data_IF_694117735116
#
_entry.id   IF_694117735116
#
_cell.length_a   1.000
_cell.length_b   1.000
_cell.length_c   1.000
_cell.angle_alpha   90.00
_cell.angle_beta   90.00
_cell.angle_gamma   90.00
#
_symmetry.space_group_name_H-M   'P 1'
#
loop_
_entity.id
_entity.type
_entity.pdbx_description
1 polymer ?
#
# COMPACT_ATOMS: atom_id res chain seq x y z
N UNK A 1 17.03 -0.92 1.69
CA UNK A 1 16.51 -1.37 0.51
C UNK A 1 16.37 -3.02 0.42
N UNK A 2 17.44 -3.80 0.94
CA UNK A 2 17.24 -5.32 0.99
C UNK A 2 16.29 -5.82 2.38
N UNK A 3 16.90 -5.28 3.69
CA UNK A 3 15.58 -5.87 4.56
C UNK A 3 13.98 -5.63 4.14
N UNK A 4 13.77 -4.42 3.38
CA UNK A 4 12.23 -4.15 2.98
C UNK A 4 11.64 -5.66 2.07
N UNK A 5 12.94 -5.98 0.79
CA UNK A 5 12.27 -7.19 -0.21
C UNK A 5 12.44 -8.09 0.52
N UNK A 6 13.33 -8.50 1.65
CA UNK A 6 12.91 -9.48 2.29
C UNK A 6 11.69 -9.51 3.36
N UNK A 7 11.55 -9.10 3.98
CA UNK A 7 10.19 -8.41 4.81
C UNK A 7 8.99 -8.88 3.29
N UNK A 8 8.81 -8.01 2.42
CA UNK A 8 8.25 -8.35 1.11
C UNK A 8 8.04 -9.61 0.59
N UNK A 9 9.08 -10.90 0.70
CA UNK A 9 9.17 -12.15 0.06
C UNK A 9 8.62 -12.91 1.40
N UNK A 10 9.18 -12.66 2.13
CA UNK A 10 8.59 -13.62 3.56
C UNK A 10 7.04 -13.35 3.74
N UNK A 11 6.48 -11.84 3.76
CA UNK A 11 5.05 -11.46 3.47
C UNK A 11 4.25 -12.26 2.41
N UNK A 12 5.19 -12.51 1.02
CA UNK A 12 4.19 -13.55 -0.04
C UNK A 12 4.31 -14.45 0.20
N UNK A 13 5.50 -15.28 0.52
CA UNK A 13 5.23 -16.58 1.10
C UNK A 13 4.13 -16.81 2.28
N UNK A 14 3.68 -16.26 3.26
CA UNK A 14 3.10 -16.38 4.07
C UNK A 14 1.50 -16.28 3.62
N UNK A 15 1.79 -15.32 2.38
CA UNK A 15 -0.22 -15.06 1.74
C UNK A 15 -0.49 -16.09 0.80
N UNK A 16 0.62 -16.79 -0.02
CA UNK A 16 0.33 -17.70 -0.57
C UNK A 16 -0.47 -18.86 0.16
N UNK A 17 0.68 -19.46 1.66
CA UNK A 17 -0.10 -20.05 2.75
C UNK A 17 -1.07 -20.10 2.94
N UNK A 18 -1.32 -19.10 3.43
CA UNK A 18 -2.86 -18.58 4.06
C UNK A 18 -3.83 -18.77 2.94
N UNK A 19 -3.52 -18.40 1.64
CA UNK A 19 -4.64 -18.89 0.61
C UNK A 19 -4.81 -20.19 0.29
N UNK A 20 -3.58 -21.28 0.28
CA UNK A 20 -3.69 -22.47 0.59
C UNK A 20 -4.51 -23.30 1.27
N UNK A 21 -4.60 -22.83 2.95
CA UNK A 21 -4.52 -23.21 3.73
C UNK A 21 -6.43 -23.09 3.61
N UNK A 22 -6.74 -21.44 3.13
CA UNK A 22 -8.07 -21.30 2.93
C UNK A 22 -8.50 -22.14 2.59
N UNK A 23 -8.17 -22.76 1.49
CA UNK A 23 -8.29 -23.28 0.34
C UNK A 23 -9.04 -24.70 0.81
N UNK A 24 -7.94 -25.50 1.52
CA UNK A 24 -8.29 -26.86 2.31
C UNK A 24 -9.02 -26.65 3.52
N UNK A 25 -9.18 -25.52 4.06
CA UNK A 25 -10.26 -25.30 5.17
C UNK A 25 -11.31 -25.64 4.77
N UNK A 26 -11.76 -25.25 3.53
CA UNK A 26 -13.39 -25.53 2.77
C UNK A 26 -13.37 -27.24 3.08
N UNK A 27 -12.31 -27.92 2.83
CA UNK A 27 -12.78 -29.58 2.64
C UNK A 27 -12.16 -30.33 3.44
N UNK A 28 -11.46 -29.65 4.78
CA UNK A 28 -11.27 -30.29 6.18
C UNK A 28 -12.44 -30.42 7.40
N UNK A 29 -12.62 -31.53 8.06
CA UNK A 29 -13.34 -32.05 9.17
C UNK A 29 -12.61 -32.05 10.21
N UNK A 30 -13.15 -31.90 11.82
CA UNK A 30 -13.02 -32.24 12.95
C UNK A 30 -12.35 -31.27 13.82
N UNK A 31 -11.08 -32.08 14.41
CA UNK A 31 -9.45 -31.47 14.88
C UNK A 31 -8.51 -31.21 13.99
N UNK A 32 -8.29 -31.71 12.88
CA UNK A 32 -7.64 -31.18 11.97
C UNK A 32 -8.35 -30.00 11.19
N UNK A 33 -9.57 -29.37 10.97
CA UNK A 33 -10.29 -27.88 10.69
C UNK A 33 -9.65 -27.09 12.19
N UNK A 34 -9.78 -27.65 13.44
CA UNK A 34 -9.37 -26.41 14.14
C UNK A 34 -7.86 -26.54 14.27
N UNK A 35 -6.72 -27.04 13.93
CA UNK A 35 -5.24 -27.24 13.39
C UNK A 35 -5.33 -25.99 12.83
N UNK A 36 -5.80 -26.22 11.86
CA UNK A 36 -5.98 -24.94 10.34
C UNK A 36 -6.70 -23.83 10.97
N UNK A 37 -7.27 -23.92 11.27
CA UNK A 37 -7.76 -22.53 12.06
C UNK A 37 -7.00 -21.62 12.60
N UNK A 38 -6.33 -22.73 13.77
CA UNK A 38 -5.27 -22.07 14.69
C UNK A 38 -3.81 -21.61 13.94
N UNK A 39 -3.61 -22.52 12.76
CA UNK A 39 -2.11 -22.16 11.69
C UNK A 39 -2.64 -20.73 11.16
N UNK A 40 -3.85 -20.33 10.23
CA UNK A 40 -4.28 -19.59 9.79
C UNK A 40 -4.22 -18.38 10.75
N UNK A 41 -4.96 -18.13 11.49
CA UNK A 41 -4.76 -17.36 12.50
C UNK A 41 -3.47 -17.17 13.31
N UNK A 42 -2.64 -17.50 13.29
CA UNK A 42 -0.97 -17.52 13.51
C UNK A 42 -0.18 -16.49 12.49
N UNK A 43 -0.65 -17.09 11.36
CA UNK A 43 -0.11 -16.91 9.80
C UNK A 43 -0.47 -15.35 9.81
N UNK A 44 -1.68 -15.22 9.79
CA UNK A 44 -2.08 -13.63 10.00
C UNK A 44 -1.99 -12.47 10.79
N UNK A 45 -1.27 -13.85 12.08
CA UNK A 45 -0.61 -11.99 12.53
C UNK A 45 0.73 -11.69 12.72
N UNK A 46 1.62 -12.80 11.89
CA UNK A 46 2.89 -13.07 11.83
C UNK A 46 3.07 -11.95 10.42
N UNK A 47 1.63 -12.42 9.74
CA UNK A 47 1.53 -10.90 8.49
C UNK A 47 1.50 -9.86 8.60
N UNK A 48 0.60 -9.03 9.91
CA UNK A 48 0.80 -7.68 10.44
C UNK A 48 1.69 -7.67 10.84
N UNK A 49 3.17 -8.33 11.61
CA UNK A 49 4.15 -8.17 12.10
C UNK A 49 5.04 -7.89 11.06
N UNK A 50 5.42 -8.21 10.41
CA UNK A 50 5.69 -8.13 8.64
C UNK A 50 5.39 -6.53 7.98
N UNK A 51 4.19 -6.71 8.02
CA UNK A 51 3.56 -5.40 7.45
C UNK A 51 3.75 -4.62 7.98
N UNK A 52 3.90 -4.50 10.01
CA UNK A 52 4.53 -3.19 10.41
C UNK A 52 6.02 -2.71 10.61
N UNK A 53 6.78 -3.80 10.11
CA UNK A 53 8.25 -4.01 10.12
C UNK A 53 8.17 -3.36 8.99
N UNK A 54 7.73 -3.55 7.74
CA UNK A 54 7.82 -2.62 6.57
C UNK A 54 7.38 -1.48 6.37
N UNK A 55 6.63 -0.95 7.66
CA UNK A 55 5.66 0.29 8.08
C UNK A 55 7.06 1.27 8.22
N UNK A 56 7.73 0.68 8.79
CA UNK A 56 8.80 1.17 10.00
C UNK A 56 10.30 1.50 9.18
N UNK A 57 10.40 0.57 8.30
CA UNK A 57 11.66 0.41 7.63
C UNK A 57 11.33 1.91 6.35
N UNK A 58 10.03 2.23 6.02
CA UNK A 58 9.65 2.92 5.37
C UNK A 58 9.91 4.32 5.32
N UNK A 59 9.94 4.72 7.11
CA UNK A 59 9.70 5.67 8.08
C UNK A 59 11.35 5.85 7.86
N UNK A 60 12.09 5.44 7.75
CA UNK A 60 13.31 5.20 7.67
C UNK A 60 13.89 5.65 6.10
N UNK A 61 13.30 5.57 5.23
CA UNK A 61 13.82 5.41 3.61
C UNK A 61 13.76 7.20 3.21
N UNK A 62 14.50 7.01 2.34
CA UNK A 62 14.19 8.49 1.95
C UNK A 62 13.47 9.06 1.03
N UNK A 63 13.23 10.56 1.22
CA UNK A 63 12.02 11.26 1.03
C UNK A 63 11.46 11.08 -0.43
N UNK A 64 12.31 10.65 -1.28
CA UNK A 64 11.96 10.43 -2.97
C UNK A 64 11.65 8.97 -3.13
N UNK A 65 11.69 8.32 -2.28
CA UNK A 65 10.92 7.24 -2.52
C UNK A 65 9.78 6.52 -1.50
N UNK A 66 9.57 7.05 -0.43
CA UNK A 66 8.39 6.99 0.48
C UNK A 66 7.14 7.17 -0.26
N UNK A 67 6.44 7.59 -1.47
CA UNK A 67 5.38 7.59 -1.45
C UNK A 67 5.23 6.15 -2.89
N UNK A 68 6.06 5.92 -3.35
CA UNK A 68 6.28 4.60 -3.82
C UNK A 68 5.85 3.20 -2.63
N UNK A 69 6.92 3.43 -1.80
CA UNK A 69 6.73 2.10 -1.20
C UNK A 69 5.31 2.35 0.33
N UNK A 70 5.03 3.60 0.30
CA UNK A 70 3.49 3.73 1.29
C UNK A 70 2.33 3.49 0.34
N UNK A 71 2.61 3.37 -0.50
CA UNK A 71 1.25 2.82 -1.67
C UNK A 71 1.71 1.59 -1.71
N UNK A 72 2.80 1.10 -1.80
CA UNK A 72 2.98 -0.55 -1.70
C UNK A 72 2.18 -1.32 -0.39
N UNK A 73 2.94 -0.73 0.53
CA UNK A 73 2.02 -1.24 1.62
C UNK A 73 0.98 -1.27 1.76
N UNK A 74 0.18 0.13 1.72
CA UNK A 74 -1.13 0.09 1.52
C UNK A 74 -2.09 -1.10 0.99
N UNK A 75 -1.43 -1.41 -0.67
CA UNK A 75 -1.68 -2.52 -1.07
C UNK A 75 -2.07 -3.91 -0.61
N UNK A 76 -0.36 -4.05 0.59
CA UNK A 76 -0.17 -5.23 1.08
C UNK A 76 -1.74 -5.42 2.20
N UNK A 77 -1.48 -3.95 2.93
CA UNK A 77 -3.08 -3.73 3.99
C UNK A 77 -4.00 -4.24 3.25
N UNK A 78 -4.78 -4.25 2.17
CA UNK A 78 -5.71 -4.67 1.45
C UNK A 78 -6.16 -5.96 1.33
N UNK A 79 -4.80 -6.69 0.84
CA UNK A 79 -4.69 -7.38 0.35
C UNK A 79 -4.93 -8.61 1.50
N UNK A 80 -4.05 -8.54 2.74
CA UNK A 80 -4.39 -8.97 3.79
C UNK A 80 -5.95 -9.35 4.67
N UNK A 81 -6.52 -8.60 4.32
CA UNK A 81 -7.79 -7.71 4.82
C UNK A 81 -8.89 -8.52 3.96
N UNK A 82 -8.48 -9.01 2.61
CA UNK A 82 -9.08 -9.67 1.70
C UNK A 82 -8.86 -11.11 2.62
N UNK A 83 -7.91 -11.54 2.76
CA UNK A 83 -7.80 -13.34 3.25
C UNK A 83 -8.27 -13.00 4.48
N UNK A 84 -8.27 -12.15 5.45
CA UNK A 84 -8.87 -12.46 6.64
C UNK A 84 -10.61 -12.45 6.43
N UNK A 85 -11.38 -11.66 5.55
CA UNK A 85 -12.63 -12.32 4.99
C UNK A 85 -13.02 -13.36 4.32
N UNK A 86 -12.22 -13.38 3.33
CA UNK A 86 -11.90 -14.94 3.16
C UNK A 86 -12.18 -16.29 3.84
N UNK A 87 -11.10 -16.41 4.95
CA UNK A 87 -10.50 -16.90 5.81
C UNK A 87 -12.12 -17.08 6.92
N UNK A 88 -12.52 -16.08 7.42
CA UNK A 88 -13.79 -16.23 8.23
C UNK A 88 -15.04 -16.80 7.63
N UNK A 89 -15.50 -15.97 6.16
CA UNK A 89 -16.22 -17.08 5.59
C UNK A 89 -15.95 -18.47 5.14
N UNK A 90 -14.75 -19.40 5.08
CA UNK A 90 -14.27 -20.41 4.80
C UNK A 90 -14.36 -21.23 6.88
N UNK A 91 -13.94 -20.14 7.16
CA UNK A 91 -14.55 -20.65 8.96
C UNK A 91 -15.84 -21.14 8.70
N UNK A 92 -16.83 -20.39 8.70
CA UNK A 92 -18.26 -19.93 8.97
C UNK A 92 -19.04 -20.72 8.07
N UNK A 93 -18.38 -21.35 6.45
CA UNK A 93 -19.80 -22.29 5.20
C UNK A 93 -19.96 -23.11 5.81
N UNK A 94 -19.98 -23.79 6.80
CA UNK A 94 -20.57 -24.93 7.15
C UNK A 94 -21.53 -25.53 8.26
N UNK A 95 -21.90 -24.10 8.88
CA UNK A 95 -22.71 -24.30 9.81
C UNK A 95 -24.34 -24.26 9.40
N UNK A 96 -24.43 -24.17 8.26
CA UNK A 96 -25.53 -23.85 7.26
C UNK A 96 -25.96 -24.97 6.38
N UNK A 97 -24.85 -26.05 6.41
CA UNK A 97 -25.28 -27.24 5.46
C UNK A 97 -25.54 -28.55 5.96
N UNK A 98 -25.56 -28.76 6.92
CA UNK A 98 -25.77 -29.94 8.11
C UNK A 98 -27.89 -30.00 8.06
N UNK A 99 -28.31 -29.00 7.39
CA UNK A 99 -29.39 -28.95 7.91
C UNK A 99 -30.52 -29.34 6.55
N UNK A 100 -29.88 -30.35 5.47
CA UNK A 100 -30.91 -30.99 4.75
C UNK A 100 -30.55 -32.32 4.44
N UNK A 101 -30.84 -33.02 5.44
CA UNK A 101 -30.91 -34.70 5.64
C UNK A 101 -32.02 -34.93 5.64
N UNK A 102 -33.13 -35.14 5.12
CA UNK A 102 -34.49 -35.56 5.10
C UNK A 102 -34.03 -37.45 4.81
N UNK A 103 -34.27 -38.13 6.01
CA UNK A 103 -35.04 -39.43 5.16
C UNK A 103 -34.73 -40.51 6.35
N UNK A 104 -35.52 -40.65 7.19
CA UNK A 104 -36.20 -42.27 7.79
C UNK A 104 -36.89 -41.85 8.72
N UNK A 105 -38.72 -42.08 8.43
CA UNK A 105 -39.51 -42.35 9.45
C UNK A 105 -40.13 -43.79 9.98
N UNK A 106 -39.44 -43.96 10.98
CA UNK A 106 -39.91 -45.38 11.65
C UNK A 106 -40.44 -45.06 13.38
N UNK A 107 -41.41 -44.62 13.66
CA UNK A 107 -42.51 -45.06 15.09
C UNK A 107 -42.09 -45.90 15.88
N UNK A 108 -42.05 -44.88 16.88
CA UNK A 108 -42.91 -44.97 18.16
C UNK A 108 -42.81 -44.04 19.11
N UNK A 109 -44.25 -43.67 19.94
CA UNK A 109 -43.77 -42.89 21.25
C UNK A 109 -44.21 -41.63 21.58
N UNK A 110 -45.56 -41.32 21.89
CA UNK A 110 -46.29 -40.19 22.13
C UNK A 110 -45.86 -39.06 23.40
N UNK A 111 -44.89 -40.02 24.27
CA UNK A 111 -43.91 -39.26 25.00
C UNK A 111 -43.16 -38.00 24.78
N UNK A 112 -42.10 -38.93 23.65
CA UNK A 112 -41.32 -38.04 23.04
C UNK A 112 -41.51 -37.03 22.31
N UNK A 113 -42.48 -36.41 22.13
CA UNK A 113 -43.13 -35.39 21.12
C UNK A 113 -42.78 -34.05 21.97
N UNK A 114 -43.07 -34.14 23.07
CA UNK A 114 -43.01 -32.87 24.18
C UNK A 114 -41.56 -32.09 24.67
N UNK A 115 -40.85 -33.57 24.62
CA UNK A 115 -39.04 -33.19 24.94
C UNK A 115 -38.85 -32.77 23.43
N UNK A 116 -38.85 -33.56 22.12
CA UNK A 116 -38.25 -32.79 20.85
C UNK A 116 -38.37 -31.79 20.35
N UNK A 117 -39.99 -31.10 21.19
CA UNK A 117 -40.67 -29.87 20.71
C UNK A 117 -39.53 -28.84 21.23
N UNK A 118 -39.41 -29.42 22.91
CA UNK A 118 -38.34 -28.03 23.70
C UNK A 118 -37.12 -28.12 23.45
N UNK A 119 -36.71 -29.31 22.82
CA UNK A 119 -35.27 -29.43 22.36
C UNK A 119 -34.95 -28.69 20.97
N UNK A 120 -35.84 -29.14 20.26
CA UNK A 120 -35.63 -28.00 19.02
C UNK A 120 -35.98 -26.69 18.91
N UNK A 121 -36.82 -26.09 20.53
CA UNK A 121 -37.02 -24.55 20.68
C UNK A 121 -35.33 -23.85 21.34
N UNK A 122 -35.25 -24.96 22.18
CA UNK A 122 -34.01 -24.41 22.66
C UNK A 122 -32.79 -24.61 21.54
N UNK A 123 -32.85 -25.16 20.49
CA UNK A 123 -31.87 -25.15 19.78
C UNK A 123 -31.98 -23.89 18.55
N UNK A 124 -33.48 -23.72 18.44
CA UNK A 124 -33.50 -22.65 18.20
C UNK A 124 -32.98 -21.39 18.26
N UNK A 125 -33.47 -21.18 19.83
CA UNK A 125 -32.76 -19.97 20.34
C UNK A 125 -31.62 -20.23 20.58
N UNK A 126 -30.89 -21.13 20.88
CA UNK A 126 -29.32 -20.99 20.76
C UNK A 126 -28.82 -20.60 19.54
N UNK A 127 -29.51 -20.95 18.45
CA UNK A 127 -28.91 -20.68 16.83
C UNK A 127 -29.45 -18.74 16.74
N UNK A 128 -30.36 -18.73 17.15
CA UNK A 128 -31.10 -17.36 17.42
C UNK A 128 -29.89 -16.40 17.72
N UNK A 129 -29.54 -16.68 19.21
CA UNK A 129 -28.70 -15.96 19.98
C UNK A 129 -26.74 -15.97 19.25
N UNK A 130 -26.62 -17.08 18.77
CA UNK A 130 -25.34 -16.73 18.20
C UNK A 130 -25.48 -16.16 16.84
N UNK A 131 -26.75 -16.45 16.00
CA UNK A 131 -26.89 -15.70 14.44
C UNK A 131 -27.18 -13.80 15.46
N UNK A 132 -27.75 -13.52 16.31
CA UNK A 132 -27.49 -12.26 16.83
C UNK A 132 -25.81 -11.51 17.00
N UNK A 133 -25.30 -12.72 17.98
CA UNK A 133 -24.09 -12.15 18.39
C UNK A 133 -23.44 -12.08 16.95
N UNK A 134 -23.26 -12.62 15.97
CA UNK A 134 -22.57 -13.33 14.74
C UNK A 134 -22.64 -11.79 13.93
N UNK A 135 -24.09 -11.34 13.46
CA UNK A 135 -24.86 -10.15 13.20
C UNK A 135 -24.34 -9.05 13.89
N UNK A 136 -24.18 -8.82 15.09
CA UNK A 136 -23.73 -7.47 16.01
C UNK A 136 -21.73 -7.43 15.70
N UNK A 137 -21.50 -8.12 15.43
CA UNK A 137 -19.78 -8.41 15.43
C UNK A 137 -19.68 -8.05 13.90
N UNK A 138 -20.62 -8.59 12.95
CA UNK A 138 -20.47 -8.27 11.42
C UNK A 138 -20.60 -6.74 11.41
N UNK A 139 -21.56 -6.11 12.06
CA UNK A 139 -21.94 -4.77 11.83
C UNK A 139 -20.81 -3.98 12.58
N UNK A 140 -20.44 -4.34 13.65
CA UNK A 140 -19.26 -3.95 14.01
C UNK A 140 -18.07 -3.71 12.96
N UNK A 141 -17.64 -4.63 12.27
CA UNK A 141 -16.26 -4.91 11.95
C UNK A 141 -16.92 -4.14 10.80
N UNK A 142 -18.21 -3.85 9.90
CA UNK A 142 -18.97 -3.11 8.87
C UNK A 142 -18.65 -1.83 9.20
N UNK A 143 -18.61 -1.34 10.32
CA UNK A 143 -18.52 0.13 10.56
C UNK A 143 -17.49 0.26 11.19
N UNK A 144 -16.27 -0.01 11.32
CA UNK A 144 -15.13 -0.20 11.73
C UNK A 144 -14.16 -0.31 10.44
N UNK A 145 -15.13 -0.72 9.43
CA UNK A 145 -14.76 -1.29 7.60
C UNK A 145 -14.92 0.19 7.16
N UNK A 146 -16.18 0.74 7.52
CA UNK A 146 -16.34 2.21 6.77
C UNK A 146 -15.48 3.28 7.86
N UNK A 147 -15.03 3.45 8.74
CA UNK A 147 -14.52 4.05 9.28
C UNK A 147 -13.06 4.66 8.55
N UNK A 148 -12.47 3.43 8.60
CA UNK A 148 -11.23 3.13 7.57
C UNK A 148 -11.22 3.66 6.12
N UNK A 149 -12.34 2.79 5.74
CA UNK A 149 -12.35 3.50 4.46
C UNK A 149 -12.51 5.04 4.12
N UNK A 150 -13.61 5.86 5.19
CA UNK A 150 -13.22 6.98 5.05
C UNK A 150 -11.60 7.93 5.47
N UNK A 151 -11.08 7.19 6.76
CA UNK A 151 -9.66 7.78 6.72
C UNK A 151 -9.09 7.41 5.29
N UNK A 152 -8.36 6.18 4.84
CA UNK A 152 -8.54 6.25 3.75
C UNK A 152 -8.14 7.17 2.40
N UNK A 153 -9.99 7.73 2.43
CA UNK A 153 -10.15 8.35 1.20
C UNK A 153 -9.74 9.78 2.00
N UNK A 154 -9.89 10.25 2.98
CA UNK A 154 -9.07 11.72 3.56
C UNK A 154 -7.69 11.57 3.12
N UNK A 155 -7.16 10.18 3.49
CA UNK A 155 -5.68 10.65 3.30
C UNK A 155 -5.33 10.95 1.91
N UNK A 156 -6.09 10.08 0.72
CA UNK A 156 -5.69 10.16 -0.62
C UNK A 156 -6.39 11.09 -0.84
N UNK A 157 -7.16 12.18 -0.59
CA UNK A 157 -7.32 13.75 -0.35
C UNK A 157 -6.54 14.50 -0.13
N UNK A 158 -5.72 14.34 0.86
CA UNK A 158 -4.52 14.97 1.39
C UNK A 158 -3.35 15.18 0.59
N UNK A 159 -3.02 13.92 0.24
CA UNK A 159 -1.88 13.69 -0.68
C UNK A 159 -1.88 14.00 -2.26
N UNK A 160 -3.32 14.30 -2.94
CA UNK A 160 -3.75 14.98 -3.99
C UNK A 160 -3.70 16.40 -3.87
N UNK A 161 -3.90 16.84 -2.89
CA UNK A 161 -3.74 18.29 -2.08
C UNK A 161 -2.07 18.37 -2.27
N UNK A 162 -1.30 17.60 -1.41
CA UNK A 162 -0.02 17.81 -1.70
C UNK A 162 0.46 17.61 -3.22
N UNK A 163 0.28 16.85 -3.68
CA UNK A 163 0.68 16.81 -5.15
C UNK A 163 0.09 18.10 -5.73
N UNK A 164 -0.81 18.15 -5.71
CA UNK A 164 -1.25 19.96 -6.60
C UNK A 164 -0.50 20.96 -6.27
N UNK A 165 -0.01 21.13 -4.71
CA UNK A 165 0.59 22.13 -4.29
C UNK A 165 2.07 22.00 -4.40
N UNK A 166 2.63 20.83 -4.42
CA UNK A 166 4.34 20.89 -5.27
C UNK A 166 4.18 21.22 -6.69
N UNK A 167 3.45 20.59 -7.42
CA UNK A 167 3.02 20.52 -9.25
C UNK A 167 3.01 22.29 -9.52
N UNK A 168 2.03 22.78 -8.26
CA UNK A 168 1.95 24.62 -8.35
C UNK A 168 3.36 25.26 -8.24
N UNK A 169 4.27 24.64 -7.02
CA UNK A 169 5.20 25.42 -6.90
C UNK A 169 6.41 25.13 -7.99
N UNK A 170 6.85 23.86 -8.54
CA UNK A 170 6.98 23.44 -9.72
C UNK A 170 7.20 24.60 -11.27
N UNK A 171 5.48 24.51 -11.28
CA UNK A 171 5.29 25.60 -12.93
C UNK A 171 5.90 26.62 -12.19
N UNK A 172 5.71 27.40 -10.74
CA UNK A 172 6.38 28.34 -10.51
C UNK A 172 7.70 28.77 -10.68
N UNK A 173 8.26 27.93 -9.83
CA UNK A 173 10.21 27.80 -10.40
C UNK A 173 10.16 27.70 -11.56
N UNK A 174 9.75 27.00 -12.25
CA UNK A 174 9.90 26.99 -13.90
C UNK A 174 10.05 28.19 -14.78
N UNK A 175 8.73 29.20 -14.17
CA UNK A 175 8.71 30.44 -14.39
C UNK A 175 10.02 31.38 -13.97
N UNK A 176 10.47 31.17 -13.01
CA UNK A 176 11.45 31.73 -12.19
C UNK A 176 12.68 31.48 -12.93
N UNK A 177 12.92 29.73 -13.05
CA UNK A 177 14.45 29.54 -13.62
C UNK A 177 14.00 30.49 -15.49
N UNK A 178 13.32 30.59 -16.05
CA UNK A 178 12.84 31.11 -17.06
C UNK A 178 13.38 32.46 -17.50
N UNK A 179 13.08 33.51 -16.38
CA UNK A 179 13.53 34.37 -15.93
C UNK A 179 14.85 34.81 -15.55
N UNK A 180 15.60 33.79 -14.62
CA UNK A 180 16.44 33.99 -14.32
C UNK A 180 17.62 33.57 -15.60
N UNK A 181 17.28 32.46 -16.97
CA UNK A 181 18.28 32.25 -17.51
C UNK A 181 18.47 33.36 -18.49
N UNK A 182 17.62 34.25 -18.36
CA UNK A 182 17.43 35.32 -19.21
C UNK A 182 18.59 36.22 -18.95
N UNK A 183 18.40 36.82 -17.80
CA UNK A 183 19.33 37.93 -17.03
C UNK A 183 20.85 37.11 -17.27
N UNK A 184 21.00 35.91 -16.57
CA UNK A 184 21.93 35.46 -16.61
C UNK A 184 22.74 34.91 -18.23
N UNK A 185 21.81 34.72 -19.37
CA UNK A 185 22.32 35.02 -20.59
C UNK A 185 22.96 36.43 -20.89
N UNK A 186 21.83 37.34 -20.60
CA UNK A 186 22.57 38.96 -20.53
C UNK A 186 23.72 39.47 -19.90
N UNK A 187 23.94 38.70 -19.01
CA UNK A 187 24.76 39.14 -18.14
C UNK A 187 26.27 38.72 -18.81
N UNK A 188 26.41 37.07 -19.53
CA UNK A 188 27.12 36.51 -19.98
C UNK A 188 27.48 37.16 -21.41
N UNK A 189 26.69 37.43 -21.99
CA UNK A 189 26.88 38.44 -23.42
C UNK A 189 27.42 39.64 -23.57
N UNK A 190 27.31 40.30 -22.33
CA UNK A 190 27.87 41.80 -21.58
C UNK A 190 29.64 41.45 -21.71
N UNK A 191 29.66 40.33 -20.76
CA UNK A 191 31.35 40.25 -20.41
C UNK A 191 31.87 39.57 -21.57
N UNK A 192 31.23 38.96 -22.24
CA UNK A 192 32.06 38.62 -23.77
C UNK A 192 32.39 39.52 -24.62
N UNK A 193 31.82 40.42 -24.44
CA UNK A 193 32.26 41.74 -25.20
C UNK A 193 33.18 42.36 -24.75
N UNK A 194 32.85 42.71 -23.56
CA UNK A 194 34.10 43.14 -22.76
C UNK A 194 35.72 42.88 -23.66
N UNK A 195 35.80 41.09 -23.29
CA UNK A 195 36.79 40.38 -23.26
C UNK A 195 37.06 40.24 -25.09
N UNK A 196 35.61 40.32 -26.04
CA UNK A 196 36.61 40.91 -27.12
C UNK A 196 37.03 42.13 -27.54
N UNK A 197 37.08 42.93 -27.28
CA UNK A 197 37.54 44.60 -26.92
C UNK A 197 38.90 44.52 -26.34
N UNK A 198 39.20 43.81 -25.15
CA UNK A 198 40.38 43.83 -25.22
C UNK A 198 41.02 42.77 -25.65
N UNK A 199 41.05 41.81 -26.21
CA UNK A 199 42.37 41.21 -26.76
C UNK A 199 42.07 41.64 -28.63
N UNK A 200 41.23 42.75 -28.81
CA UNK A 200 41.10 43.29 -30.21
C UNK A 200 42.50 44.42 -30.25
N UNK A 201 42.18 45.03 -28.94
CA UNK A 201 43.49 45.80 -28.73
C UNK A 201 44.53 45.38 -28.83
N UNK A 202 44.63 44.35 -28.11
CA UNK A 202 46.00 43.86 -27.78
C UNK A 202 46.57 43.14 -28.76
N UNK A 203 45.96 42.22 -29.94
CA UNK A 203 46.13 42.26 -30.91
C UNK A 203 46.73 43.26 -32.14
N UNK A 204 46.07 44.26 -32.32
CA UNK A 204 46.00 45.35 -32.72
C UNK A 204 47.56 46.48 -32.77
N UNK A 205 47.85 46.75 -30.58
CA UNK A 205 49.25 47.09 -30.55
C UNK A 205 50.07 45.78 -30.90
N UNK A 206 50.29 44.70 -30.76
CA UNK A 206 51.34 44.11 -31.43
C UNK A 206 51.23 43.88 -32.84
N UNK A 207 50.55 44.17 -33.86
CA UNK A 207 50.65 44.20 -34.99
C UNK A 207 51.66 45.30 -34.98
N UNK A 208 51.28 46.69 -34.73
CA UNK A 208 52.18 48.19 -34.91
C UNK A 208 53.49 47.84 -34.41
N UNK A 209 53.73 47.05 -33.19
CA UNK A 209 55.01 46.77 -32.98
C UNK A 209 55.44 45.50 -33.76
N UNK A 210 54.67 44.67 -34.07
CA UNK A 210 56.51 43.55 -35.50
C UNK A 210 56.23 45.04 -36.35
N UNK A 211 55.19 45.77 -37.11
CA UNK A 211 55.73 46.59 -38.23
C UNK A 211 56.42 47.14 -38.41
N UNK A 212 56.78 48.15 -36.80
CA UNK A 212 57.54 48.79 -36.65
C UNK A 212 59.17 48.19 -36.58
N UNK A 213 59.36 47.02 -36.04
CA UNK A 213 60.40 46.32 -36.20
C UNK A 213 60.81 46.11 -37.60
N UNK A 214 59.82 45.95 -38.56
CA UNK A 214 60.49 45.39 -39.72
C UNK A 214 60.84 46.18 -40.44
N UNK A 215 60.09 47.39 -39.79
CA UNK A 215 60.41 48.61 -41.07
C UNK A 215 61.98 49.04 -39.86
N UNK A 216 62.35 49.32 -39.10
CA UNK A 216 63.20 49.51 -38.54
C UNK A 216 64.40 48.53 -38.82
N UNK A 217 64.47 47.01 -39.23
CA UNK A 217 65.43 46.36 -39.34
C UNK A 217 65.79 46.54 -40.67
N UNK A 218 64.39 46.70 -41.58
CA UNK A 218 64.40 46.63 -43.39
C UNK A 218 64.99 47.94 -43.26
N UNK A 219 64.89 49.51 -42.89
CA UNK A 219 65.65 50.39 -43.50
C UNK A 219 67.28 51.24 -42.54
#
# INVERSE_FOLDING_TARGET
>A
MELIQDYEQQYAVLTAEITAQIGRLSISYGADKNKLISDIDRQIEESHELLEQIGLEIREASQSVRPGLTSRLNCYQAELKRLQQEFQKAKNSKQTTSANGYESVEEFDEVSIQEEQKRRLLDNSERLERTSNFLKDGYRIAVETEQIGAQVLNDLSDQRETIQRSRARLRETDAELGRSSRVISSMLMRGMREKLILIAVGVALFLVLVLSIYFSVSN
#
